data_IF_562846275586
#
_entry.id   IF_562846275586
#
_cell.length_a   1.000
_cell.length_b   1.000
_cell.length_c   1.000
_cell.angle_alpha   90.00
_cell.angle_beta   90.00
_cell.angle_gamma   90.00
#
_symmetry.space_group_name_H-M   'P 1'
#
loop_
_entity.id
_entity.type
_entity.pdbx_description
1 polymer ?
#
# COMPACT_ATOMS: atom_id res chain seq x y z
N UNK A 1 38.16 16.97 -16.70
CA UNK A 1 36.78 17.40 -15.68
C UNK A 1 35.38 17.29 -16.12
N UNK A 2 35.11 16.30 -17.28
CA UNK A 2 33.87 16.17 -17.80
C UNK A 2 33.34 15.13 -17.55
N UNK A 3 33.87 13.98 -16.56
CA UNK A 3 32.98 12.51 -16.60
C UNK A 3 31.80 12.76 -14.85
N UNK A 4 32.22 13.67 -14.31
CA UNK A 4 30.93 14.00 -12.74
C UNK A 4 30.15 14.27 -13.15
N UNK A 5 29.63 15.29 -14.07
CA UNK A 5 28.54 16.10 -14.32
C UNK A 5 27.71 14.63 -15.04
N UNK A 6 27.86 13.69 -15.93
CA UNK A 6 27.31 12.95 -16.41
C UNK A 6 26.46 11.99 -15.14
N UNK A 7 27.76 11.24 -14.31
CA UNK A 7 27.14 10.91 -13.26
C UNK A 7 26.24 11.36 -12.75
N UNK A 8 26.25 12.68 -12.04
CA UNK A 8 25.05 12.92 -11.25
C UNK A 8 23.92 13.22 -11.81
N UNK A 9 23.86 13.33 -13.37
CA UNK A 9 22.28 13.46 -14.38
C UNK A 9 21.91 12.02 -14.16
N UNK A 10 22.59 11.09 -14.50
CA UNK A 10 22.24 9.61 -14.66
C UNK A 10 21.29 9.19 -13.44
N UNK A 11 21.85 9.37 -12.08
CA UNK A 11 21.78 8.97 -10.68
C UNK A 11 20.07 9.92 -10.88
N UNK A 12 20.04 10.84 -10.67
CA UNK A 12 19.15 11.80 -10.93
C UNK A 12 17.78 11.42 -11.40
N UNK A 13 18.27 10.89 -12.49
CA UNK A 13 17.41 10.38 -13.71
C UNK A 13 16.63 9.31 -13.25
N UNK A 14 17.65 8.09 -12.66
CA UNK A 14 17.45 6.78 -12.37
C UNK A 14 16.58 6.92 -10.89
N UNK A 15 16.86 8.46 -9.96
CA UNK A 15 15.76 8.66 -9.06
C UNK A 15 14.55 9.01 -9.45
N UNK A 16 14.47 10.01 -10.08
CA UNK A 16 13.39 10.70 -10.32
C UNK A 16 12.53 9.59 -11.46
N UNK A 17 12.81 8.57 -12.14
CA UNK A 17 12.00 7.42 -12.72
C UNK A 17 11.64 6.40 -11.86
N UNK A 18 12.49 6.36 -10.76
CA UNK A 18 12.31 4.94 -9.21
C UNK A 18 10.74 5.74 -8.68
N UNK A 19 11.18 7.20 -8.40
CA UNK A 19 9.84 7.61 -8.21
C UNK A 19 8.67 8.04 -8.36
N UNK A 20 8.54 8.07 -10.00
CA UNK A 20 7.58 7.97 -11.25
C UNK A 20 7.08 6.49 -11.02
N UNK A 21 7.43 5.33 -11.01
CA UNK A 21 6.47 4.24 -10.45
C UNK A 21 5.95 3.86 -9.41
N UNK A 22 6.42 4.66 -8.94
CA UNK A 22 5.70 4.65 -6.81
C UNK A 22 4.69 5.43 -7.30
N UNK A 23 4.18 6.28 -8.08
CA UNK A 23 3.64 7.35 -8.34
C UNK A 23 1.86 6.68 -8.75
N UNK A 24 2.07 5.65 -9.06
CA UNK A 24 0.76 5.07 -10.16
C UNK A 24 -0.23 4.17 -9.11
N UNK A 25 0.31 3.60 -7.65
CA UNK A 25 -0.55 3.11 -6.49
C UNK A 25 -1.76 3.79 -6.02
N UNK A 26 -2.46 3.95 -5.81
CA UNK A 26 -3.82 3.42 -5.11
C UNK A 26 -3.26 2.56 -4.04
N UNK A 27 -3.48 2.38 -3.14
CA UNK A 27 -2.78 1.66 -2.01
C UNK A 27 -3.96 1.21 -1.43
N UNK A 28 -4.10 -0.23 -2.46
CA UNK A 28 -5.72 -0.87 -1.21
C UNK A 28 -4.49 -1.60 0.19
N UNK A 29 -4.94 -1.87 1.12
CA UNK A 29 -4.28 -2.44 2.79
C UNK A 29 -5.29 -3.33 2.97
N UNK A 30 -5.34 -4.14 3.42
CA UNK A 30 -5.78 -4.49 4.92
C UNK A 30 -5.67 -3.82 5.59
N UNK A 31 -6.92 -3.87 6.89
CA UNK A 31 -6.52 -3.43 8.22
C UNK A 31 -6.45 -4.99 9.34
N UNK A 32 -7.29 -4.66 10.22
CA UNK A 32 -7.40 -5.83 10.90
C UNK A 32 -8.39 -6.50 10.12
N UNK A 33 -8.61 -8.32 10.49
CA UNK A 33 -9.05 -9.05 9.75
C UNK A 33 -9.10 -10.48 9.51
N UNK A 34 -9.55 -11.00 9.08
CA UNK A 34 -10.29 -12.92 9.11
C UNK A 34 -10.11 -12.96 7.45
N UNK A 35 -9.65 -13.72 7.39
CA UNK A 35 -10.02 -14.49 5.63
C UNK A 35 -10.22 -16.17 5.80
N UNK A 36 -10.98 -16.93 4.98
CA UNK A 36 -11.01 -18.01 5.51
C UNK A 36 -10.70 -18.13 3.08
N UNK A 37 -10.14 -19.40 3.13
CA UNK A 37 -10.87 -20.20 1.61
C UNK A 37 -10.94 -21.10 2.16
N UNK A 38 -12.34 -21.77 1.61
CA UNK A 38 -12.20 -23.24 1.83
C UNK A 38 -12.38 -24.06 -0.16
N UNK A 39 -11.23 -24.56 -0.61
CA UNK A 39 -10.93 -24.88 -1.89
C UNK A 39 -10.90 -26.62 -1.94
N UNK A 40 -12.32 -26.84 -2.51
CA UNK A 40 -12.37 -28.24 -2.79
C UNK A 40 -11.24 -29.34 -3.88
N UNK A 41 -11.18 -30.64 -3.99
CA UNK A 41 -10.64 -30.98 -4.86
C UNK A 41 -11.01 -31.08 -6.14
N UNK A 42 -12.51 -30.41 -6.09
CA UNK A 42 -13.65 -30.70 -7.54
C UNK A 42 -13.46 -29.74 -8.00
N UNK A 43 -12.75 -28.58 -7.23
CA UNK A 43 -12.38 -26.80 -7.59
C UNK A 43 -13.49 -26.35 -7.44
N UNK A 44 -14.94 -26.59 -6.65
CA UNK A 44 -15.57 -25.51 -5.85
C UNK A 44 -14.89 -25.01 -4.61
N UNK A 45 -14.84 -23.53 -4.79
CA UNK A 45 -14.18 -22.72 -3.45
C UNK A 45 -15.47 -21.90 -2.70
N UNK A 46 -14.79 -20.85 -1.60
CA UNK A 46 -15.46 -20.08 -0.85
C UNK A 46 -14.53 -19.75 -0.45
N UNK A 47 -14.49 -17.78 -0.87
CA UNK A 47 -13.77 -17.03 -0.57
C UNK A 47 -14.65 -16.18 0.97
N UNK A 48 -13.88 -16.00 2.05
CA UNK A 48 -14.83 -14.95 2.78
C UNK A 48 -13.93 -14.07 3.51
N UNK A 49 -14.22 -13.11 3.41
CA UNK A 49 -13.27 -11.96 3.80
C UNK A 49 -14.05 -10.72 4.96
N UNK A 50 -13.83 -10.95 6.26
CA UNK A 50 -14.55 -9.50 7.49
C UNK A 50 -13.18 -9.46 7.67
N UNK A 51 -13.11 -7.63 7.95
CA UNK A 51 -12.08 -6.80 8.50
C UNK A 51 -12.20 -5.54 7.67
N UNK A 52 -11.09 -5.02 7.93
CA UNK A 52 -11.17 -3.50 7.19
C UNK A 52 -9.83 -3.78 6.27
N UNK A 53 -10.21 -2.87 5.07
CA UNK A 53 -9.77 -2.06 3.89
C UNK A 53 -9.61 -0.56 4.24
N UNK A 54 -8.24 -0.58 4.05
CA UNK A 54 -7.77 0.91 4.28
C UNK A 54 -7.50 1.21 2.36
N UNK A 55 -8.18 2.29 1.98
CA UNK A 55 -7.86 2.76 0.73
C UNK A 55 -7.73 4.08 0.65
N UNK A 56 -6.07 4.26 0.52
CA UNK A 56 -4.89 5.54 0.76
C UNK A 56 -4.94 6.23 -0.19
N UNK A 57 -5.50 7.23 -0.60
CA UNK A 57 -4.85 8.01 -1.85
C UNK A 57 -3.57 8.63 -1.62
N UNK A 58 -2.84 8.45 -2.41
CA UNK A 58 -1.42 9.15 -2.35
C UNK A 58 -1.44 10.52 -2.00
N UNK A 59 -2.44 11.07 -2.40
CA UNK A 59 -2.63 12.59 -1.67
C UNK A 59 -2.68 13.02 0.01
N UNK A 60 -3.37 11.41 0.61
CA UNK A 60 -2.72 11.08 2.11
C UNK A 60 -1.86 11.00 2.39
N UNK A 61 -1.35 10.07 1.56
CA UNK A 61 0.08 9.79 2.01
C UNK A 61 1.33 10.84 1.59
N UNK A 62 0.94 11.77 1.14
CA UNK A 62 1.87 13.01 1.03
C UNK A 62 1.60 14.09 1.65
N UNK A 63 -0.22 14.28 2.62
CA UNK A 63 0.00 15.14 3.58
C UNK A 63 0.56 14.80 4.94
N UNK A 64 0.54 13.26 4.84
CA UNK A 64 1.26 12.35 6.29
C UNK A 64 2.55 12.62 6.04
N UNK A 65 3.35 12.99 5.20
CA UNK A 65 4.67 12.96 4.83
C UNK A 65 4.87 14.26 5.06
N UNK A 66 4.32 15.56 4.54
CA UNK A 66 4.09 16.65 4.29
C UNK A 66 3.80 17.26 5.86
N UNK A 67 2.98 16.50 6.49
CA UNK A 67 2.91 17.40 8.02
C UNK A 67 4.08 16.69 8.79
N UNK A 68 4.99 15.60 8.44
CA UNK A 68 6.06 14.92 9.48
C UNK A 68 7.15 16.48 9.52
N UNK A 69 7.30 17.00 8.38
CA UNK A 69 7.97 18.06 7.97
C UNK A 69 7.46 19.27 8.81
N UNK A 70 8.68 20.02 9.67
CA UNK A 70 8.36 21.23 10.18
C UNK A 70 8.55 22.12 8.97
N UNK A 71 7.24 23.03 9.32
CA UNK A 71 6.72 23.83 8.16
C UNK A 71 8.24 25.07 8.37
N UNK A 72 8.50 24.29 6.65
CA UNK A 72 9.82 24.89 6.30
C UNK A 72 9.67 26.81 6.17
N UNK A 73 10.55 27.34 7.26
CA UNK A 73 10.43 28.73 7.64
C UNK A 73 11.29 29.20 7.02
N UNK A 74 11.73 30.52 6.72
CA UNK A 74 12.65 30.88 6.17
C UNK A 74 14.05 31.11 6.39
N UNK A 75 15.29 30.59 6.55
CA UNK A 75 15.93 30.73 6.68
C UNK A 75 17.36 31.40 6.09
N UNK A 76 17.95 31.95 6.12
CA UNK A 76 19.09 32.92 4.89
C UNK A 76 20.33 31.66 4.93
N UNK A 77 20.40 31.46 3.46
CA UNK A 77 21.65 30.41 3.20
C UNK A 77 22.84 31.17 3.72
N UNK A 78 24.03 30.44 4.30
CA UNK A 78 25.30 31.14 4.49
C UNK A 78 25.71 31.99 3.46
N UNK A 79 26.49 33.51 3.43
CA UNK A 79 26.55 34.43 2.47
C UNK A 79 28.44 34.23 2.38
N UNK A 80 28.98 34.03 1.58
CA UNK A 80 30.59 33.74 1.42
C UNK A 80 31.52 34.88 0.21
N UNK A 81 32.31 35.72 1.32
CA UNK A 81 33.31 36.68 0.68
C UNK A 81 33.78 35.83 -0.88
N UNK A 82 34.41 36.56 -1.56
CA UNK A 82 35.11 36.63 -3.40
C UNK A 82 35.58 35.34 -3.34
N UNK A 83 36.32 34.37 -2.40
CA UNK A 83 37.21 33.07 -2.38
C UNK A 83 35.91 32.22 -2.54
N UNK A 84 35.14 32.14 -2.17
CA UNK A 84 33.41 31.36 -2.19
C UNK A 84 34.09 30.19 -0.98
N UNK A 85 34.77 30.27 -0.01
CA UNK A 85 35.34 30.06 0.59
C UNK A 85 35.41 30.20 2.22
N UNK A 86 35.38 31.73 2.44
CA UNK A 86 35.39 32.62 3.49
C UNK A 86 34.02 33.11 4.11
N UNK A 87 33.24 32.45 5.03
CA UNK A 87 31.86 32.97 5.41
C UNK A 87 32.04 34.05 5.93
N UNK A 88 30.92 34.97 5.75
CA UNK A 88 30.52 36.61 5.98
C UNK A 88 28.66 36.64 6.38
N UNK A 89 28.68 37.74 7.19
CA UNK A 89 27.34 37.76 7.03
C UNK A 89 26.31 38.25 5.62
N UNK A 90 25.34 38.14 5.47
CA UNK A 90 24.64 38.55 3.84
C UNK A 90 24.28 39.86 4.60
N UNK A 91 24.35 40.82 3.25
CA UNK A 91 23.82 41.61 3.16
C UNK A 91 22.16 41.78 3.40
N UNK A 92 21.53 42.90 3.41
CA UNK A 92 19.96 42.99 3.75
C UNK A 92 19.71 42.58 2.13
N UNK A 93 20.28 43.41 1.33
CA UNK A 93 19.69 42.85 -0.37
C UNK A 93 20.13 41.16 -0.82
N UNK A 94 21.09 40.86 -0.34
CA UNK A 94 21.29 39.40 -0.42
C UNK A 94 20.12 38.27 0.30
N UNK A 95 19.66 38.76 1.90
CA UNK A 95 18.92 38.05 2.51
C UNK A 95 17.35 38.30 1.81
N UNK A 96 16.86 39.43 1.56
CA UNK A 96 15.60 39.62 0.53
C UNK A 96 15.61 38.81 -0.66
N UNK A 97 16.64 38.70 -1.35
CA UNK A 97 16.98 38.14 -2.76
C UNK A 97 16.82 36.79 -2.37
N UNK A 98 17.04 36.13 -1.69
CA UNK A 98 17.03 34.72 -1.09
C UNK A 98 15.34 34.65 -0.41
N UNK A 99 15.10 35.64 0.58
CA UNK A 99 13.55 35.22 0.21
C UNK A 99 12.88 35.14 -0.69
N UNK A 100 12.85 36.43 -1.46
CA UNK A 100 12.18 36.51 -2.54
C UNK A 100 12.48 35.17 -3.46
N UNK A 101 13.49 34.34 -3.78
CA UNK A 101 13.33 33.38 -4.40
C UNK A 101 12.94 31.88 -3.71
N UNK A 102 13.22 31.96 -2.55
CA UNK A 102 12.57 30.57 -1.45
C UNK A 102 11.04 31.04 -1.65
N UNK A 103 10.18 32.07 -1.54
CA UNK A 103 8.89 32.00 -1.82
C UNK A 103 8.15 32.27 -3.20
N UNK A 104 9.45 32.24 -3.86
CA UNK A 104 8.97 31.56 -5.42
C UNK A 104 9.11 29.79 -5.57
N UNK A 105 9.97 29.35 -4.81
CA UNK A 105 10.39 28.23 -5.00
C UNK A 105 8.88 27.09 -4.23
N UNK A 106 8.96 27.86 -3.03
CA UNK A 106 7.40 27.48 -2.14
C UNK A 106 5.91 27.80 -2.99
N UNK A 107 5.97 28.68 -3.45
CA UNK A 107 4.76 28.66 -4.46
C UNK A 107 4.67 27.92 -5.88
N UNK A 108 6.10 27.41 -6.53
CA UNK A 108 6.65 26.33 -7.77
C UNK A 108 5.87 24.95 -7.31
N UNK A 109 6.09 25.00 -6.11
CA UNK A 109 6.27 23.22 -5.14
C UNK A 109 4.35 23.22 -5.22
N UNK A 110 3.85 24.47 -4.37
CA UNK A 110 2.76 24.30 -4.09
C UNK A 110 1.58 23.94 -5.27
N UNK A 111 1.73 24.63 -6.34
CA UNK A 111 1.75 24.69 -7.87
C UNK A 111 1.62 23.39 -8.49
N UNK A 112 3.09 22.66 -8.47
CA UNK A 112 3.33 20.96 -8.80
C UNK A 112 2.25 20.39 -7.62
N UNK A 113 2.67 20.41 -6.79
CA UNK A 113 1.48 19.38 -5.56
C UNK A 113 0.29 19.48 -5.74
N UNK A 114 -0.68 20.75 -6.18
CA UNK A 114 -2.14 20.82 -6.26
C UNK A 114 -2.26 20.09 -7.94
N UNK A 115 -1.21 20.24 -8.86
CA UNK A 115 -1.26 19.39 -10.31
C UNK A 115 -1.44 18.09 -9.89
N UNK A 116 -0.08 17.48 -9.20
CA UNK A 116 -0.29 16.28 -8.95
C UNK A 116 -1.15 15.19 -8.24
N UNK A 117 -2.07 16.19 -7.48
CA UNK A 117 -2.96 15.42 -6.57
C UNK A 117 -4.43 15.66 -7.61
N UNK A 118 -4.73 16.54 -8.08
CA UNK A 118 -5.67 16.38 -9.71
C UNK A 118 -5.41 15.15 -11.02
N UNK A 119 -4.24 15.07 -10.98
CA UNK A 119 -3.47 13.57 -11.85
C UNK A 119 -3.77 12.47 -11.10
N UNK A 120 -3.61 12.72 -9.56
CA UNK A 120 -4.26 11.18 -8.88
C UNK A 120 -5.43 10.89 -8.82
N UNK A 121 -6.20 12.56 -8.34
CA UNK A 121 -8.08 11.85 -8.44
C UNK A 121 -8.51 11.58 -10.05
N UNK A 122 -7.89 11.75 -11.02
CA UNK A 122 -8.26 11.54 -12.46
C UNK A 122 -7.78 10.18 -12.49
N UNK A 123 -6.56 9.46 -11.81
CA UNK A 123 -6.02 7.94 -12.05
C UNK A 123 -7.22 7.20 -10.83
N UNK A 124 -7.66 7.38 -10.02
CA UNK A 124 -8.32 7.40 -9.22
C UNK A 124 -9.93 6.94 -9.67
N UNK A 125 -10.18 7.50 -11.08
CA UNK A 125 -11.41 7.30 -11.40
C UNK A 125 -12.36 9.24 -11.30
N UNK A 126 -11.25 10.13 -10.97
CA UNK A 126 -12.61 11.07 -10.51
C UNK A 126 -12.45 11.15 -9.17
N UNK A 127 -12.34 9.85 -7.92
CA UNK A 127 -12.63 10.21 -6.74
C UNK A 127 -11.70 10.43 -5.95
N UNK A 128 -12.02 11.36 -4.95
CA UNK A 128 -10.94 11.92 -3.76
C UNK A 128 -10.93 11.12 -3.07
N UNK A 129 -10.13 9.92 -2.32
CA UNK A 129 -10.62 9.09 -0.82
C UNK A 129 -10.46 10.27 0.23
N UNK A 130 -9.93 11.33 0.22
CA UNK A 130 -9.83 12.12 1.63
C UNK A 130 -10.81 13.36 1.62
N UNK A 131 -12.16 13.36 0.23
CA UNK A 131 -13.69 13.81 0.93
C UNK A 131 -14.31 12.76 1.60
N UNK A 132 -15.52 13.04 2.25
CA UNK A 132 -16.23 11.90 2.78
C UNK A 132 -17.16 11.82 1.87
N UNK A 133 -17.56 12.75 0.75
CA UNK A 133 -18.70 11.99 -0.05
C UNK A 133 -18.54 11.47 -0.92
N UNK A 134 -16.99 11.29 -1.31
CA UNK A 134 -15.64 10.75 -2.13
C UNK A 134 -15.66 9.60 -1.66
N UNK A 135 -15.66 8.98 -0.26
CA UNK A 135 -15.49 7.88 0.26
C UNK A 135 -16.78 7.21 0.21
N UNK A 136 -18.20 8.10 0.75
CA UNK A 136 -19.63 7.56 0.16
C UNK A 136 -20.24 7.32 -0.76
N UNK A 137 -19.44 7.46 -1.90
CA UNK A 137 -19.13 6.83 -3.19
C UNK A 137 -18.29 5.57 -3.52
N UNK A 138 -17.40 5.80 -2.89
CA UNK A 138 -16.30 4.37 -3.19
C UNK A 138 -17.15 3.10 -2.53
N UNK A 139 -17.38 3.87 -0.94
CA UNK A 139 -18.11 2.46 -0.16
C UNK A 139 -19.61 1.68 -1.35
N UNK A 140 -20.35 2.71 -1.65
CA UNK A 140 -21.63 2.27 -2.68
C UNK A 140 -21.18 1.25 -3.68
N UNK A 141 -20.03 2.34 -4.64
CA UNK A 141 -19.40 1.10 -5.51
C UNK A 141 -19.21 0.11 -4.86
N UNK A 142 -18.57 -0.40 -4.31
CA UNK A 142 -17.92 -1.70 -3.63
C UNK A 142 -18.85 -2.52 -3.25
N UNK A 143 -20.26 -1.66 -2.44
CA UNK A 143 -21.57 -2.41 -2.23
C UNK A 143 -22.22 -3.06 -3.77
N UNK A 144 -22.16 -2.60 -4.52
CA UNK A 144 -22.80 -2.90 -5.14
C UNK A 144 -21.73 -3.88 -6.38
N UNK A 145 -20.93 -4.44 -6.25
CA UNK A 145 -20.17 -5.48 -6.52
C UNK A 145 -20.19 -6.61 -6.00
N UNK A 146 -20.20 -8.03 -6.98
CA UNK A 146 -20.59 -8.91 -6.45
C UNK A 146 -19.55 -9.18 -5.39
N UNK A 147 -20.15 -9.71 -4.35
CA UNK A 147 -19.91 -10.45 -3.43
C UNK A 147 -19.58 -10.12 -1.70
N UNK A 148 -19.29 -8.45 -2.06
CA UNK A 148 -19.85 -7.40 -0.86
C UNK A 148 -20.96 -7.54 -0.24
N UNK A 149 -21.13 -7.96 1.24
CA UNK A 149 -21.96 -8.06 1.41
C UNK A 149 -22.56 -6.89 2.50
N UNK A 150 -21.76 -6.14 2.82
CA UNK A 150 -21.37 -4.72 3.77
C UNK A 150 -19.99 -4.00 3.17
N UNK A 151 -20.03 -2.98 3.36
CA UNK A 151 -18.99 -1.37 3.18
C UNK A 151 -19.40 -0.66 4.08
N UNK A 152 -18.72 -0.54 4.92
CA UNK A 152 -18.81 0.59 5.89
C UNK A 152 -17.68 1.77 6.16
N UNK A 153 -17.66 2.83 5.59
CA UNK A 153 -17.07 3.50 5.72
C UNK A 153 -16.83 4.21 6.93
N UNK A 154 -15.53 4.00 7.64
CA UNK A 154 -14.88 4.39 8.93
C UNK A 154 -14.55 5.92 9.44
N UNK A 155 -14.05 6.41 8.29
CA UNK A 155 -13.04 7.75 8.63
C UNK A 155 -11.68 7.56 7.42
N UNK A 156 -11.04 8.49 7.47
CA UNK A 156 -9.85 8.22 6.66
C UNK A 156 -9.23 7.23 5.83
N UNK A 157 -9.81 7.31 4.68
CA UNK A 157 -10.18 5.70 4.19
C UNK A 157 -10.18 4.24 4.36
N UNK A 158 -10.43 4.37 6.18
CA UNK A 158 -10.59 2.88 6.55
C UNK A 158 -12.12 2.43 6.47
N UNK A 159 -12.34 1.24 5.88
CA UNK A 159 -13.68 1.03 5.42
C UNK A 159 -13.86 -0.43 5.83
N UNK A 160 -14.62 -0.74 6.94
CA UNK A 160 -15.20 -2.14 7.48
C UNK A 160 -15.87 -3.08 6.04
N UNK A 161 -15.30 -4.31 5.89
CA UNK A 161 -15.82 -5.30 5.01
C UNK A 161 -16.40 -6.38 5.34
N UNK A 162 -17.39 -6.82 5.10
CA UNK A 162 -17.92 -7.87 4.91
C UNK A 162 -17.99 -8.91 3.43
N UNK A 163 -17.24 -9.47 3.20
CA UNK A 163 -17.56 -10.15 1.74
C UNK A 163 -17.37 -11.84 1.60
N UNK A 164 -17.85 -12.34 0.62
CA UNK A 164 -18.20 -13.61 0.35
C UNK A 164 -18.55 -14.01 -1.33
N UNK A 165 -17.91 -15.09 -1.86
CA UNK A 165 -17.80 -15.63 -3.03
C UNK A 165 -17.78 -16.90 -2.60
N UNK A 166 -18.59 -17.78 -3.62
CA UNK A 166 -18.27 -18.64 -3.29
C UNK A 166 -18.91 -19.54 -4.91
N UNK A 167 -18.32 -20.43 -5.41
CA UNK A 167 -18.32 -20.99 -6.96
C UNK A 167 -17.34 -22.01 -7.16
N UNK A 168 -17.51 -22.42 -8.34
CA UNK A 168 -16.59 -23.41 -9.30
C UNK A 168 -15.17 -22.50 -9.99
N UNK A 169 -13.93 -22.92 -9.36
CA UNK A 169 -13.03 -21.91 -10.07
C UNK A 169 -12.70 -22.69 -11.09
N UNK A 170 -12.70 -22.02 -12.11
CA UNK A 170 -12.90 -22.25 -14.00
C UNK A 170 -11.83 -21.25 -13.94
N UNK A 171 -11.36 -20.25 -13.58
CA UNK A 171 -10.29 -18.89 -14.14
C UNK A 171 -9.78 -18.53 -12.62
N UNK A 172 -8.70 -17.85 -12.77
CA UNK A 172 -7.90 -17.51 -11.65
C UNK A 172 -8.68 -16.60 -10.77
N UNK A 173 -8.62 -16.23 -9.73
CA UNK A 173 -9.94 -15.56 -8.36
C UNK A 173 -8.62 -14.54 -7.82
N UNK A 174 -9.32 -13.32 -7.76
CA UNK A 174 -8.51 -12.19 -6.56
C UNK A 174 -9.50 -11.42 -6.05
N UNK A 175 -8.81 -11.18 -4.67
CA UNK A 175 -9.63 -10.30 -3.68
C UNK A 175 -8.70 -9.25 -3.32
N UNK A 176 -9.01 -7.85 -3.20
CA UNK A 176 -10.55 -7.55 -3.75
C UNK A 176 -9.95 -6.96 -5.27
N UNK A 177 -11.24 -6.46 -5.81
CA UNK A 177 -10.76 -6.21 -7.34
C UNK A 177 -11.85 -5.06 -7.06
N UNK A 178 -11.63 -3.90 -7.51
CA UNK A 178 -12.31 -3.10 -7.64
C UNK A 178 -12.42 -1.88 -8.90
N UNK A 179 -13.60 -1.81 -9.27
CA UNK A 179 -13.77 -1.88 -10.42
C UNK A 179 -13.27 0.28 -10.27
N UNK A 180 -12.72 0.17 -11.73
CA UNK A 180 -11.81 1.87 -11.89
C UNK A 180 -10.93 1.99 -11.21
N UNK A 181 -10.37 0.70 -10.90
CA UNK A 181 -8.95 0.96 -9.78
C UNK A 181 -8.17 -0.63 -10.02
N UNK A 182 -7.65 -0.29 -11.83
CA UNK A 182 -6.85 -1.62 -11.73
C UNK A 182 -5.56 -2.13 -11.33
N UNK A 183 -4.85 -0.80 -10.65
CA UNK A 183 -3.53 -1.24 -10.30
C UNK A 183 -3.75 -1.38 -8.65
N UNK A 184 -5.04 -2.02 -8.07
CA UNK A 184 -5.09 -2.59 -7.02
C UNK A 184 -4.02 -3.86 -7.19
N UNK A 185 -3.42 -4.21 -6.16
CA UNK A 185 -2.88 -5.25 -5.74
C UNK A 185 -3.53 -6.03 -4.56
N UNK A 186 -3.88 -7.26 -5.19
CA UNK A 186 -4.59 -8.52 -4.33
C UNK A 186 -4.00 -8.62 -3.24
N UNK A 187 -5.38 -9.12 -2.29
CA UNK A 187 -4.69 -9.03 -0.94
C UNK A 187 -4.41 -10.69 -0.93
N UNK A 188 -5.56 -11.79 -2.33
CA UNK A 188 -4.92 -13.20 -2.03
C UNK A 188 -5.59 -13.39 -3.42
N UNK A 189 -4.35 -14.16 -4.37
CA UNK A 189 -5.14 -14.38 -5.87
C UNK A 189 -5.12 -16.43 -5.67
N UNK A 190 -5.82 -17.18 -6.59
CA UNK A 190 -5.80 -18.39 -6.62
C UNK A 190 -5.63 -18.12 -8.39
N UNK A 191 -4.47 -19.23 -8.79
CA UNK A 191 -4.05 -19.18 -9.82
C UNK A 191 -4.55 -20.66 -10.27
N UNK A 192 -5.24 -21.09 -11.24
CA UNK A 192 -5.72 -22.22 -11.68
C UNK A 192 -4.88 -22.48 -13.12
N UNK A 193 -3.90 -24.00 -12.56
CA UNK A 193 -3.20 -24.07 -13.84
C UNK A 193 -3.80 -25.60 -14.63
N UNK A 194 -3.37 -25.76 -15.59
CA UNK A 194 -3.58 -26.74 -16.84
C UNK A 194 -3.23 -28.35 -16.38
N UNK A 195 -2.75 -28.51 -15.03
CA UNK A 195 -2.74 -29.87 -14.04
C UNK A 195 -3.50 -30.24 -13.37
N UNK A 196 -4.44 -28.95 -12.77
CA UNK A 196 -5.10 -29.37 -12.10
C UNK A 196 -4.53 -29.01 -11.09
N UNK A 197 -3.76 -28.40 -10.61
CA UNK A 197 -3.39 -27.46 -9.79
C UNK A 197 -4.01 -26.01 -9.10
N UNK A 198 -4.07 -25.88 -8.08
CA UNK A 198 -4.17 -23.96 -7.69
C UNK A 198 -2.78 -23.81 -7.11
N UNK A 199 -2.46 -22.87 -7.30
CA UNK A 199 -1.26 -21.78 -6.26
C UNK A 199 -2.44 -21.07 -6.21
N UNK A 200 -1.75 -20.75 -4.39
CA UNK A 200 -2.58 -19.62 -3.58
C UNK A 200 -1.20 -18.56 -3.70
N UNK A 201 -1.65 -17.55 -3.47
CA UNK A 201 -0.84 -16.43 -2.71
C UNK A 201 -0.78 -15.21 -2.63
N UNK A 202 -0.40 -14.05 -2.08
CA UNK A 202 -0.50 -12.73 -1.77
C UNK A 202 0.18 -11.49 -2.59
N UNK A 203 -0.10 -11.21 -3.99
CA UNK A 203 0.73 -10.20 -4.04
C UNK A 203 1.51 -8.86 -3.65
N UNK A 204 0.35 -8.78 -2.99
CA UNK A 204 0.34 -7.63 -1.82
C UNK A 204 1.50 -7.71 -0.80
N UNK A 205 1.59 -8.76 -0.16
CA UNK A 205 2.71 -9.13 1.06
C UNK A 205 4.30 -9.37 -0.22
N UNK A 206 3.71 -9.61 -1.32
CA UNK A 206 5.09 -10.23 -1.79
C UNK A 206 5.69 -8.44 -2.07
N UNK A 207 4.68 -8.23 -2.79
CA UNK A 207 5.62 -6.32 -3.42
C UNK A 207 6.02 -6.11 -1.92
N UNK A 208 5.49 -6.18 -0.93
CA UNK A 208 6.24 -5.29 0.63
C UNK A 208 7.45 -6.00 1.05
N UNK A 209 7.60 -6.99 0.95
CA UNK A 209 8.29 -7.76 0.84
C UNK A 209 10.01 -7.20 0.38
N UNK A 210 9.42 -7.13 -0.84
CA UNK A 210 10.53 -7.10 -2.16
C UNK A 210 10.96 -5.41 -1.96
N UNK A 211 9.74 -4.64 -1.93
CA UNK A 211 10.12 -3.30 -1.76
C UNK A 211 10.83 -2.76 -0.83
N UNK A 212 12.05 -3.59 0.01
CA UNK A 212 12.56 -3.31 1.21
C UNK A 212 13.45 -3.66 1.38
N UNK A 213 14.97 -3.36 0.95
CA UNK A 213 16.20 -3.84 1.50
C UNK A 213 16.25 -3.69 2.68
N UNK A 214 16.63 -4.89 3.28
CA UNK A 214 16.90 -4.63 4.88
C UNK A 214 15.78 -4.84 5.75
N UNK A 215 14.65 -5.72 5.50
CA UNK A 215 13.62 -5.88 6.58
C UNK A 215 13.48 -4.65 7.56
N UNK A 216 13.57 -3.22 6.51
CA UNK A 216 13.16 -2.00 7.62
C UNK A 216 11.63 -1.40 7.00
N UNK A 217 10.79 -2.36 6.29
CA UNK A 217 9.38 -2.22 5.93
C UNK A 217 8.51 -1.61 7.34
N UNK A 218 8.63 -2.59 7.93
CA UNK A 218 7.86 -1.87 9.53
C UNK A 218 8.28 -0.43 10.23
N UNK A 219 9.38 -0.23 9.87
CA UNK A 219 10.00 0.52 10.48
C UNK A 219 9.88 1.82 9.66
N UNK A 220 9.92 2.16 7.95
CA UNK A 220 9.51 2.62 7.32
C UNK A 220 7.33 3.03 7.56
N UNK A 221 7.09 2.25 7.41
CA UNK A 221 5.81 2.04 7.73
C UNK A 221 5.18 2.84 8.92
N UNK A 222 5.87 1.99 10.12
CA UNK A 222 5.67 3.13 11.34
C UNK A 222 6.34 4.17 11.64
N UNK A 223 7.35 4.57 10.45
CA UNK A 223 7.87 6.11 10.34
C UNK A 223 6.78 6.94 9.56
N UNK A 224 6.49 6.32 8.47
CA UNK A 224 5.11 6.96 7.41
C UNK A 224 4.22 6.94 8.57
N UNK A 225 3.89 6.08 8.93
CA UNK A 225 2.56 6.46 10.41
C UNK A 225 2.55 6.58 11.76
N UNK A 226 3.80 6.62 12.19
CA UNK A 226 4.20 6.83 13.58
C UNK A 226 4.71 8.45 13.55
N UNK A 227 4.08 9.10 13.51
CA UNK A 227 4.90 10.39 14.06
C UNK A 227 6.31 10.90 15.32
N UNK A 228 7.24 11.81 15.19
CA UNK A 228 8.20 11.57 15.58
C UNK A 228 8.05 12.05 17.32
N UNK A 229 6.41 12.08 17.95
CA UNK A 229 6.27 11.77 19.07
C UNK A 229 6.59 10.75 20.45
N UNK A 230 7.32 9.91 19.52
CA UNK A 230 7.86 8.62 20.85
C UNK A 230 6.21 7.89 21.42
N UNK A 231 5.38 7.67 20.60
CA UNK A 231 3.91 7.13 21.23
C UNK A 231 4.67 5.47 20.59
N UNK A 232 3.82 5.29 21.44
CA UNK A 232 3.73 3.43 21.47
C UNK A 232 3.11 3.04 20.41
N UNK A 233 3.27 2.08 19.05
CA UNK A 233 2.49 1.71 18.27
C UNK A 233 0.96 1.47 18.20
N UNK A 234 -0.15 1.50 19.64
CA UNK A 234 -0.67 1.01 20.40
C UNK A 234 -1.79 2.45 20.83
N UNK A 235 -1.27 3.75 20.48
CA UNK A 235 -2.15 4.77 20.73
C UNK A 235 -1.72 5.61 19.38
N UNK A 236 -1.67 5.07 17.98
CA UNK A 236 -1.79 5.98 16.81
C UNK A 236 -2.94 5.58 16.39
N UNK A 237 -3.38 6.90 16.51
CA UNK A 237 -5.07 6.84 16.19
C UNK A 237 -5.18 6.52 14.94
N UNK A 238 -6.01 5.78 14.65
CA UNK A 238 -6.91 5.23 13.26
C UNK A 238 -6.42 5.13 12.02
N UNK A 239 -4.78 4.17 11.90
CA UNK A 239 -4.54 4.07 10.79
C UNK A 239 -4.66 2.28 10.93
N UNK A 240 -5.04 1.55 10.09
CA UNK A 240 -5.17 0.02 10.12
C UNK A 240 -3.72 -0.40 10.16
N UNK A 241 -3.44 -1.30 11.55
CA UNK A 241 -2.67 -1.64 11.06
C UNK A 241 -2.78 -2.97 10.70
N UNK A 242 -1.67 -3.79 9.84
CA UNK A 242 -2.14 -4.72 8.92
C UNK A 242 -1.91 -5.80 9.97
N UNK A 243 -3.04 -6.57 10.30
CA UNK A 243 -3.16 -7.60 11.41
C UNK A 243 -4.47 -8.57 11.47
N UNK A 244 -4.08 -9.91 10.86
CA UNK A 244 -4.68 -10.26 9.85
C UNK A 244 -4.32 -11.94 10.77
N UNK A 245 -5.56 -12.76 9.70
CA UNK A 245 -5.90 -14.35 10.01
C UNK A 245 -6.52 -14.78 8.96
N UNK A 246 -5.63 -15.70 8.13
CA UNK A 246 -5.75 -16.30 7.02
C UNK A 246 -5.69 -17.24 7.12
N UNK A 247 -6.89 -18.53 6.84
CA UNK A 247 -7.20 -19.60 6.65
C UNK A 247 -7.23 -20.48 5.44
N UNK A 248 -7.13 -21.77 5.21
CA UNK A 248 -6.76 -22.23 4.02
C UNK A 248 -7.72 -23.66 4.74
N UNK A 249 -8.74 -24.20 4.08
CA UNK A 249 -9.39 -25.45 4.47
C UNK A 249 -9.08 -25.99 3.15
N UNK A 250 -8.76 -27.68 2.67
CA UNK A 250 -8.86 -28.41 1.35
C UNK A 250 -8.83 -29.96 1.72
N UNK A 251 -9.70 -30.50 0.86
CA UNK A 251 -9.66 -31.67 0.82
C UNK A 251 -8.70 -32.19 -0.22
N UNK A 252 -8.11 -31.23 -1.06
CA UNK A 252 -7.39 -31.80 -2.00
C UNK A 252 -5.45 -31.68 -1.65
N UNK A 253 -4.46 -32.19 -2.23
CA UNK A 253 -3.38 -32.50 -1.84
C UNK A 253 -2.46 -31.41 -1.60
N UNK A 254 -2.30 -30.74 -0.50
CA UNK A 254 -0.63 -30.03 -0.20
C UNK A 254 0.15 -30.30 -1.27
N UNK A 255 0.57 -29.85 -2.18
CA UNK A 255 1.84 -29.87 -2.41
C UNK A 255 2.62 -29.51 -1.92
N UNK A 256 2.80 -28.27 -1.59
CA UNK A 256 3.75 -27.11 -1.19
C UNK A 256 3.05 -25.93 -0.20
N UNK A 257 3.72 -25.66 1.02
CA UNK A 257 2.85 -24.40 1.45
C UNK A 257 4.07 -23.92 2.64
N UNK A 258 4.11 -22.49 2.83
CA UNK A 258 5.01 -22.09 3.92
C UNK A 258 4.61 -21.78 4.97
N UNK A 259 3.71 -22.22 5.28
CA UNK A 259 2.55 -21.71 7.13
C UNK A 259 3.86 -22.55 7.68
N UNK A 260 3.81 -21.88 9.01
CA UNK A 260 5.02 -22.26 10.06
C UNK A 260 5.04 -23.51 10.57
N UNK A 261 3.63 -24.02 10.86
CA UNK A 261 2.84 -25.33 12.04
C UNK A 261 2.62 -26.21 10.67
N UNK A 262 2.56 -26.05 9.42
CA UNK A 262 2.24 -27.26 8.47
C UNK A 262 0.41 -27.39 8.93
N UNK A 263 -0.14 -28.48 8.13
CA UNK A 263 -1.14 -28.69 7.77
C UNK A 263 -1.65 -29.47 8.82
N UNK A 264 -2.99 -29.04 9.75
CA UNK A 264 -3.74 -29.43 10.81
C UNK A 264 -4.62 -30.21 10.30
N UNK A 265 -5.14 -31.48 10.50
CA UNK A 265 -6.47 -32.27 10.66
C UNK A 265 -7.43 -31.51 10.80
N UNK A 266 -8.57 -31.13 9.88
CA UNK A 266 -9.93 -30.74 10.63
C UNK A 266 -10.88 -31.35 9.54
N UNK A 267 -12.50 -30.95 10.21
CA UNK A 267 -13.50 -31.34 9.87
C UNK A 267 -13.64 -31.15 8.17
N UNK A 268 -13.75 -31.78 7.04
CA UNK A 268 -13.71 -31.65 5.76
C UNK A 268 -11.63 -31.69 5.29
N UNK A 269 -11.12 -31.88 5.87
CA UNK A 269 -9.70 -32.25 5.21
C UNK A 269 -8.74 -31.41 6.12
N UNK A 270 -8.29 -30.95 5.43
CA UNK A 270 -6.86 -30.25 6.00
C UNK A 270 -6.97 -28.43 6.25
N UNK A 271 -6.40 -27.87 7.14
CA UNK A 271 -6.22 -26.49 7.31
C UNK A 271 -5.14 -25.99 7.67
N UNK A 272 -4.61 -25.10 6.95
CA UNK A 272 -3.56 -24.20 6.76
C UNK A 272 -3.50 -22.72 7.23
N UNK A 273 -2.60 -22.41 8.46
CA UNK A 273 -3.20 -20.87 8.89
C UNK A 273 -1.92 -19.95 8.86
N UNK A 274 -2.10 -18.82 8.52
CA UNK A 274 -1.08 -17.80 8.51
C UNK A 274 -1.97 -16.27 9.42
N UNK A 275 -0.70 -16.17 10.34
CA UNK A 275 -1.05 -14.84 11.14
C UNK A 275 -0.37 -13.51 10.26
N UNK A 276 -0.99 -13.17 9.48
CA UNK A 276 -0.51 -11.85 8.39
C UNK A 276 -0.03 -10.47 9.14
N UNK A 277 1.11 -10.26 9.84
CA UNK A 277 1.39 -8.47 9.73
C UNK A 277 2.52 -8.19 9.29
N UNK A 278 2.77 -6.98 9.18
CA UNK A 278 3.73 -5.86 8.98
C UNK A 278 4.99 -6.94 9.45
N UNK A 279 4.95 -7.11 10.64
CA UNK A 279 6.78 -7.60 11.53
C UNK A 279 6.79 -9.42 11.08
N UNK A 280 5.89 -9.99 10.41
CA UNK A 280 5.73 -11.11 10.24
C UNK A 280 6.42 -11.65 8.44
N UNK A 281 5.99 -9.92 7.80
CA UNK A 281 6.97 -10.43 6.34
C UNK A 281 6.75 -11.33 5.56
N UNK A 282 5.56 -12.85 6.14
CA UNK A 282 5.08 -13.75 5.31
C UNK A 282 4.06 -13.65 4.63
N UNK A 283 4.38 -13.66 3.17
CA UNK A 283 3.53 -13.70 2.38
C UNK A 283 2.53 -15.42 2.57
N UNK A 284 1.51 -15.30 2.81
CA UNK A 284 0.94 -16.70 2.43
C UNK A 284 1.22 -16.98 0.89
N UNK A 285 1.63 -18.61 0.90
CA UNK A 285 1.65 -19.49 -0.42
C UNK A 285 1.03 -20.97 -0.13
N UNK A 286 0.30 -21.46 -1.10
CA UNK A 286 -0.07 -22.57 -0.96
C UNK A 286 0.16 -22.74 -2.17
N UNK A 287 0.43 -24.45 -3.17
CA UNK A 287 0.08 -25.37 -4.09
C UNK A 287 -0.78 -26.54 -3.58
N UNK A 288 -2.01 -26.56 -4.25
CA UNK A 288 -2.77 -27.40 -4.20
C UNK A 288 -3.09 -28.47 -5.21
N UNK A 289 -2.87 -29.44 -5.31
CA UNK A 289 -3.34 -30.52 -6.52
C UNK A 289 -4.63 -30.79 -5.85
N UNK A 290 -6.12 -30.14 -6.80
CA UNK A 290 -6.99 -30.61 -6.98
C UNK A 290 -7.15 -32.39 -7.30
N UNK A 291 -8.64 -33.13 -7.22
CA UNK A 291 -8.66 -34.35 -8.00
C UNK A 291 -9.12 -34.28 -9.42
N UNK A 292 -8.48 -35.65 -10.09
CA UNK A 292 -9.28 -35.70 -11.40
C UNK A 292 -10.72 -36.02 -11.55
#
# INVERSE_FOLDING_TARGET
MLGAINLRRGVMVLVVAGAAMLLSACFVLPGKFAATLDLRKDGHFSYTYKGQIVILGLTKLAEMAMAQKPKAEFSPATCYKKDEVTERTCTAVETAKQKTDWDAEQKTTAEREAKDKVMIIKALGGVDPTDPKSAAEIAARLSGQAGFKSVIYKGNGLYDVDYSMAGLLSYDYAFPTIERMPQVLPFIVLNRRANSEVRIGSPLMQQAAMSMPGGNAAQIFAQMVGGKDGKKPGEMNDFAVVDGHFTLITDGVILSNNTEHGAKPVAGGKQLDWDINFMTAISPMALIGLGN
#
